data_IF_818240171458
#
_entry.id   IF_818240171458
#
_cell.length_a   1.000
_cell.length_b   1.000
_cell.length_c   1.000
_cell.angle_alpha   90.00
_cell.angle_beta   90.00
_cell.angle_gamma   90.00
#
_symmetry.space_group_name_H-M   'P 1'
#
loop_
_entity.id
_entity.type
_entity.pdbx_description
1 polymer ?
#
# COMPACT_ATOMS: atom_id res chain seq x y z
N UNK A 1 32.07 6.57 -12.51
CA UNK A 1 31.94 8.03 -13.21
C UNK A 1 30.93 7.54 -14.94
N UNK A 2 29.87 7.62 -14.77
CA UNK A 2 29.58 7.99 -16.50
C UNK A 2 28.11 8.72 -16.41
N UNK A 3 28.17 9.72 -16.56
CA UNK A 3 26.90 10.91 -16.84
C UNK A 3 26.52 10.34 -17.93
N UNK A 4 24.74 10.44 -17.92
CA UNK A 4 24.03 11.25 -19.01
C UNK A 4 22.87 11.65 -18.83
N UNK A 5 22.70 13.14 -18.41
CA UNK A 5 21.85 13.83 -18.48
C UNK A 5 20.98 13.80 -19.69
N UNK A 6 19.62 13.80 -19.78
CA UNK A 6 18.88 14.42 -20.89
C UNK A 6 17.51 15.03 -20.24
N UNK A 7 17.41 16.89 -20.47
CA UNK A 7 16.56 17.19 -20.12
C UNK A 7 15.06 17.12 -21.42
N UNK A 8 14.07 17.89 -21.39
CA UNK A 8 13.24 18.41 -22.65
C UNK A 8 11.87 17.76 -22.69
N UNK A 9 10.81 18.40 -22.76
CA UNK A 9 10.02 19.49 -23.20
C UNK A 9 9.10 19.56 -22.81
N UNK A 10 8.26 20.93 -22.20
CA UNK A 10 7.39 21.51 -21.89
C UNK A 10 5.92 21.64 -23.24
N UNK A 11 4.92 21.56 -22.85
CA UNK A 11 3.76 21.72 -23.72
C UNK A 11 2.63 22.41 -22.98
N UNK A 12 2.06 22.91 -22.59
CA UNK A 12 1.74 24.61 -22.65
C UNK A 12 0.35 24.06 -23.64
N UNK A 13 -1.05 24.01 -24.20
CA UNK A 13 -1.80 25.25 -23.14
C UNK A 13 -3.01 24.91 -23.82
N UNK A 14 -4.22 25.85 -23.14
CA UNK A 14 -5.49 25.95 -24.39
C UNK A 14 -6.64 25.06 -24.26
N UNK A 15 -7.52 25.05 -24.33
CA UNK A 15 -8.86 25.99 -23.70
C UNK A 15 -9.99 25.89 -24.29
N UNK A 16 -11.01 25.73 -23.38
CA UNK A 16 -12.40 25.93 -23.29
C UNK A 16 -13.12 25.96 -22.00
N UNK A 17 -13.72 26.54 -21.38
CA UNK A 17 -15.46 27.90 -22.01
C UNK A 17 -16.33 26.76 -21.44
N UNK A 18 -17.04 26.78 -20.44
CA UNK A 18 -18.64 26.68 -20.64
C UNK A 18 -19.34 26.27 -19.22
N UNK A 19 -20.06 26.79 -18.64
CA UNK A 19 -20.78 26.86 -17.87
C UNK A 19 -21.04 27.67 -16.77
N UNK A 20 -21.48 28.45 -16.29
CA UNK A 20 -22.18 28.79 -14.75
C UNK A 20 -23.30 28.07 -15.14
N UNK A 21 -23.37 27.29 -13.97
CA UNK A 21 -24.65 26.88 -13.42
C UNK A 21 -24.78 27.48 -11.65
N UNK A 22 -25.95 28.25 -11.58
CA UNK A 22 -26.13 28.84 -9.95
C UNK A 22 -26.39 27.27 -9.09
N UNK A 23 -26.68 27.97 -7.91
CA UNK A 23 -26.53 26.62 -7.11
C UNK A 23 -27.84 26.32 -6.91
N UNK A 24 -28.39 24.90 -6.72
CA UNK A 24 -29.25 24.43 -5.90
C UNK A 24 -29.22 24.01 -4.80
N UNK A 25 -29.41 25.07 -4.02
CA UNK A 25 -29.17 24.33 -2.25
C UNK A 25 -30.42 23.61 -2.16
N UNK A 26 -30.00 21.89 -1.69
CA UNK A 26 -31.27 21.17 -1.70
C UNK A 26 -30.72 20.13 -0.85
N UNK A 27 -31.02 19.97 0.44
CA UNK A 27 -30.90 18.86 1.11
C UNK A 27 -29.46 18.46 1.93
N UNK A 28 -28.98 17.81 2.78
CA UNK A 28 -27.91 17.29 3.09
C UNK A 28 -28.76 15.78 3.52
N UNK A 29 -28.66 14.70 2.57
CA UNK A 29 -28.33 13.39 3.45
C UNK A 29 -27.69 13.00 4.45
N UNK A 30 -28.23 13.46 5.50
CA UNK A 30 -27.13 12.48 6.85
C UNK A 30 -27.39 10.91 6.65
N UNK A 31 -26.50 10.61 6.04
CA UNK A 31 -26.46 9.28 5.37
C UNK A 31 -24.98 8.60 5.72
N UNK A 32 -25.13 7.79 7.07
CA UNK A 32 -23.81 7.32 7.00
C UNK A 32 -23.79 6.01 6.29
N UNK A 33 -22.76 5.21 5.97
CA UNK A 33 -22.45 3.79 5.33
C UNK A 33 -22.55 3.66 4.09
N UNK A 34 -21.27 3.52 3.43
CA UNK A 34 -20.67 2.09 2.87
C UNK A 34 -19.21 2.26 2.94
N UNK A 35 -19.05 1.97 4.44
CA UNK A 35 -17.78 1.37 4.71
C UNK A 35 -17.64 -0.14 4.60
N UNK A 36 -18.03 -0.29 3.48
CA UNK A 36 -17.57 -1.93 2.99
C UNK A 36 -16.34 -3.04 3.46
N UNK A 37 -16.50 -2.61 5.13
CA UNK A 37 -15.64 -3.46 5.68
C UNK A 37 -16.60 -5.28 5.38
N UNK A 38 -15.95 -5.56 4.30
CA UNK A 38 -16.19 -7.08 4.08
C UNK A 38 -15.66 -7.79 5.25
N UNK A 39 -16.24 -8.52 6.20
CA UNK A 39 -16.04 -8.82 6.93
C UNK A 39 -15.19 -10.25 7.22
N UNK A 40 -14.07 -10.80 6.75
CA UNK A 40 -13.88 -11.96 6.72
C UNK A 40 -12.46 -11.65 7.77
N UNK A 41 -12.54 -11.43 9.25
CA UNK A 41 -11.69 -12.17 9.93
C UNK A 41 -11.74 -13.72 9.87
N UNK A 42 -11.67 -14.41 8.99
CA UNK A 42 -11.21 -15.97 8.78
C UNK A 42 -10.02 -15.83 10.10
N UNK A 43 -9.67 -16.27 10.97
CA UNK A 43 -8.26 -16.23 11.69
C UNK A 43 -7.37 -16.24 10.78
N UNK A 44 -6.80 -15.34 10.25
CA UNK A 44 -6.10 -15.12 9.15
C UNK A 44 -4.63 -15.43 10.15
N UNK A 45 -3.86 -16.24 9.82
CA UNK A 45 -2.68 -17.27 10.18
C UNK A 45 -1.71 -16.36 10.79
N UNK A 46 -0.59 -16.13 11.79
CA UNK A 46 -0.10 -14.68 11.71
C UNK A 46 1.09 -15.38 10.58
N UNK A 47 1.53 -15.92 9.40
CA UNK A 47 2.12 -16.50 8.44
C UNK A 47 1.75 -15.73 7.46
N UNK A 48 2.99 -14.87 6.91
CA UNK A 48 2.80 -14.34 5.60
C UNK A 48 2.65 -15.22 4.60
N UNK A 49 2.53 -16.11 4.27
CA UNK A 49 2.15 -16.89 3.13
C UNK A 49 0.51 -17.61 3.01
N UNK A 50 0.36 -16.95 4.17
CA UNK A 50 -1.14 -17.39 4.13
C UNK A 50 -1.78 -16.50 3.28
N UNK A 51 -1.56 -15.29 3.52
CA UNK A 51 -1.68 -13.72 3.97
C UNK A 51 -1.55 -13.14 2.69
N UNK A 52 -1.62 -13.54 1.20
CA UNK A 52 -0.71 -12.60 0.09
C UNK A 52 -1.65 -11.47 -0.29
N UNK A 53 -2.91 -11.57 -0.12
CA UNK A 53 -3.63 -10.17 -0.30
C UNK A 53 -4.19 -8.90 0.73
N UNK A 54 -3.26 -9.48 2.05
CA UNK A 54 -3.01 -8.48 3.16
C UNK A 54 -2.16 -7.28 2.55
N UNK A 55 -2.17 -5.93 2.84
CA UNK A 55 -1.20 -5.23 3.15
C UNK A 55 0.18 -5.49 4.24
N UNK A 56 1.38 -4.95 3.90
CA UNK A 56 1.89 -5.41 5.08
C UNK A 56 2.12 -4.79 5.91
N UNK A 57 1.65 -3.41 6.35
CA UNK A 57 1.59 -2.47 7.38
C UNK A 57 0.03 -3.34 7.94
N UNK A 58 -0.97 -3.41 7.34
CA UNK A 58 -1.55 -3.94 8.38
C UNK A 58 -1.48 -5.76 9.13
N UNK A 59 -0.96 -6.46 8.02
CA UNK A 59 -0.38 -7.58 8.79
C UNK A 59 0.85 -7.28 10.17
N UNK A 60 1.45 -7.03 9.86
CA UNK A 60 2.76 -5.78 11.19
C UNK A 60 1.89 -5.50 11.79
N UNK A 61 0.91 -4.67 11.61
CA UNK A 61 -0.08 -4.49 13.05
C UNK A 61 -0.46 -5.32 13.67
N UNK A 62 -1.00 -6.39 12.96
CA UNK A 62 -1.99 -7.50 13.77
C UNK A 62 -0.76 -9.00 14.27
N UNK A 63 0.08 -8.83 13.56
CA UNK A 63 0.81 -10.54 13.69
C UNK A 63 2.57 -9.85 14.28
N UNK A 64 2.54 -8.42 14.21
CA UNK A 64 4.21 -8.43 14.67
C UNK A 64 4.26 -7.14 15.87
N UNK A 65 5.79 -7.36 16.12
CA UNK A 65 6.01 -6.59 17.08
C UNK A 65 6.01 -4.85 16.30
N UNK A 66 6.08 -3.86 16.67
CA UNK A 66 6.36 -2.88 15.64
C UNK A 66 7.96 -2.65 15.58
N UNK A 67 8.66 -3.06 16.71
CA UNK A 67 10.23 -3.09 16.18
C UNK A 67 10.67 -3.25 14.86
N UNK A 68 9.71 -4.42 14.27
CA UNK A 68 10.08 -4.84 12.78
C UNK A 68 10.19 -3.07 12.09
N UNK A 69 9.18 -2.12 11.90
CA UNK A 69 9.47 -1.20 11.42
C UNK A 69 11.13 -0.66 11.18
N UNK A 70 11.77 -0.67 12.28
CA UNK A 70 13.06 -0.22 12.17
C UNK A 70 14.10 -0.86 10.93
N UNK A 71 13.48 -2.26 10.49
CA UNK A 71 14.19 -2.93 9.70
C UNK A 71 13.89 -2.95 8.30
N UNK A 72 12.42 -2.96 8.45
CA UNK A 72 11.86 -2.87 7.05
C UNK A 72 11.43 -1.73 6.18
N UNK A 73 11.32 -2.30 4.96
CA UNK A 73 11.37 -1.37 3.86
C UNK A 73 10.78 -0.73 3.71
N UNK A 74 10.23 0.41 4.23
CA UNK A 74 9.34 1.78 4.67
C UNK A 74 8.40 1.82 2.96
N UNK A 75 9.13 1.60 1.90
CA UNK A 75 8.41 1.78 0.09
C UNK A 75 7.88 0.54 0.21
N UNK A 76 8.01 -0.82 1.02
CA UNK A 76 7.12 -1.64 1.28
C UNK A 76 5.80 -2.26 2.03
N UNK A 77 5.81 -1.28 2.93
CA UNK A 77 4.91 -1.35 4.10
C UNK A 77 3.19 -0.78 3.41
N UNK A 78 3.29 -0.13 2.44
CA UNK A 78 2.18 -0.43 1.63
C UNK A 78 1.69 -1.23 0.47
N UNK A 79 2.33 -2.09 0.06
CA UNK A 79 2.35 -3.13 -0.52
C UNK A 79 1.35 -4.18 -0.12
N UNK A 80 1.07 -5.24 -1.05
CA UNK A 80 0.54 -6.67 -0.74
C UNK A 80 1.54 -7.50 0.02
N UNK A 81 1.31 -8.46 0.64
CA UNK A 81 2.38 -9.13 0.85
C UNK A 81 2.92 -10.73 -0.25
N UNK A 82 1.26 -10.84 -1.74
CA UNK A 82 1.99 -11.49 -2.58
C UNK A 82 2.59 -10.45 -3.22
N UNK A 83 2.43 -9.22 -3.73
CA UNK A 83 3.39 -8.41 -4.06
C UNK A 83 5.27 -8.35 -3.45
N UNK A 84 5.19 -8.42 -2.60
CA UNK A 84 6.58 -8.47 -1.75
C UNK A 84 7.37 -9.63 -1.92
N UNK A 85 6.14 -10.70 -2.09
CA UNK A 85 6.57 -12.25 -2.70
C UNK A 85 6.96 -12.51 -3.73
N UNK A 86 6.73 -12.03 -4.81
CA UNK A 86 6.64 -11.70 -6.36
C UNK A 86 8.50 -10.86 -7.03
N UNK A 87 7.81 -9.92 -5.56
CA UNK A 87 9.55 -9.01 -6.19
C UNK A 87 10.36 -9.70 -5.42
N UNK A 88 10.66 -10.71 -4.12
CA UNK A 88 11.43 -11.84 -3.59
C UNK A 88 11.59 -12.97 -4.85
N UNK A 89 10.83 -13.48 -5.58
CA UNK A 89 11.11 -14.28 -6.81
C UNK A 89 11.62 -13.50 -7.76
N UNK A 90 11.69 -12.64 -8.23
CA UNK A 90 12.20 -11.76 -8.89
C UNK A 90 13.79 -11.15 -8.58
N UNK A 91 13.99 -11.59 -6.94
CA UNK A 91 15.30 -10.89 -6.69
C UNK A 91 15.66 -9.36 -6.42
N UNK A 92 14.40 -9.24 -6.06
CA UNK A 92 14.63 -7.51 -5.45
C UNK A 92 14.99 -7.73 -4.03
N UNK A 93 16.15 -6.90 -3.57
CA UNK A 93 17.16 -7.17 -2.26
C UNK A 93 15.73 -6.75 -1.54
N UNK A 94 14.97 -5.83 -1.73
CA UNK A 94 14.21 -4.99 -0.43
C UNK A 94 13.43 -6.17 0.08
N UNK A 95 12.08 -6.73 -1.15
CA UNK A 95 11.53 -7.55 -1.12
C UNK A 95 11.63 -8.67 -0.68
N UNK A 96 12.78 -9.14 -0.92
CA UNK A 96 13.82 -10.36 -0.25
C UNK A 96 14.09 -10.44 1.36
N UNK A 97 14.46 -9.44 1.22
CA UNK A 97 14.71 -8.60 3.20
C UNK A 97 13.03 -8.34 3.73
N UNK A 98 12.26 -8.09 2.96
CA UNK A 98 11.07 -7.93 3.73
C UNK A 98 10.30 -8.93 3.98
N UNK A 99 10.32 -10.02 3.14
CA UNK A 99 9.76 -11.19 3.34
C UNK A 99 10.37 -12.20 4.04
N UNK A 100 12.03 -12.10 4.51
CA UNK A 100 12.75 -12.76 5.49
C UNK A 100 11.77 -12.10 7.14
N UNK A 101 12.06 -10.97 6.87
CA UNK A 101 11.57 -9.90 8.14
C UNK A 101 9.73 -10.58 8.61
N UNK A 102 8.99 -10.46 7.58
CA UNK A 102 7.85 -11.00 8.22
C UNK A 102 7.81 -12.57 8.06
N UNK A 103 8.49 -13.44 7.74
CA UNK A 103 8.38 -14.76 8.46
C UNK A 103 9.62 -14.64 9.65
N UNK A 104 10.30 -13.78 9.99
CA UNK A 104 11.22 -14.03 11.51
C UNK A 104 10.33 -13.66 12.56
N UNK A 105 10.30 -14.73 13.48
CA UNK A 105 9.30 -15.31 14.37
C UNK A 105 10.07 -14.10 16.13
N UNK A 106 11.31 -13.54 15.65
CA UNK A 106 11.79 -12.78 16.68
C UNK A 106 10.70 -11.38 16.41
N UNK A 107 10.20 -11.01 15.48
CA UNK A 107 9.23 -10.01 15.67
C UNK A 107 7.84 -10.61 15.91
N UNK A 108 7.34 -11.70 16.17
CA UNK A 108 6.06 -12.29 16.53
C UNK A 108 5.47 -11.43 18.15
N UNK A 109 4.66 -11.38 17.81
CA UNK A 109 3.75 -10.83 19.28
C UNK A 109 3.46 -11.91 20.05
#
# INVERSE_FOLDING_TARGET
MKTLRRAFVASVLTLALGGLMAPAASAAPSGAADVRATPVSAALSCRAADNHGEIAAKFISRCKKGSIRREFPTDRLSRSLGQIYDGKLRGDRDDVKAWKLLNDRRFDK
#
